data_IF_143101777183
#
_entry.id   IF_143101777183
#
_cell.length_a   1.000
_cell.length_b   1.000
_cell.length_c   1.000
_cell.angle_alpha   90.00
_cell.angle_beta   90.00
_cell.angle_gamma   90.00
#
_symmetry.space_group_name_H-M   'P 1'
#
loop_
_entity.id
_entity.type
_entity.pdbx_description
1 polymer ?
#
# COMPACT_ATOMS: atom_id res chain seq x y z
N UNK A 1 -14.34 11.82 13.73
CA UNK A 1 -14.67 10.00 12.82
C UNK A 1 -14.28 8.98 14.05
N UNK A 2 -14.98 8.04 13.98
CA UNK A 2 -14.73 6.77 15.40
C UNK A 2 -14.07 6.08 14.45
N UNK A 3 -13.00 5.46 15.18
CA UNK A 3 -12.39 4.10 14.61
C UNK A 3 -13.09 3.15 14.33
N UNK A 4 -12.89 2.65 13.64
CA UNK A 4 -13.80 1.60 12.56
C UNK A 4 -12.66 0.13 12.57
N UNK A 5 -13.25 -0.63 13.24
CA UNK A 5 -12.53 -2.31 13.12
C UNK A 5 -12.65 -3.13 12.21
N UNK A 6 -14.25 -2.82 12.15
CA UNK A 6 -15.52 -3.90 11.39
C UNK A 6 -16.31 -2.90 10.23
N UNK A 7 -16.71 -3.27 9.46
CA UNK A 7 -17.35 -2.71 8.34
C UNK A 7 -18.86 -3.60 8.65
N UNK A 8 -20.13 -3.00 8.44
CA UNK A 8 -21.23 -4.09 7.99
C UNK A 8 -22.21 -2.84 7.13
N UNK A 9 -21.98 -2.55 5.79
CA UNK A 9 -22.74 -2.28 5.13
C UNK A 9 -24.20 -3.16 4.64
N UNK A 10 -25.08 -2.94 4.09
CA UNK A 10 -25.89 -3.15 3.32
C UNK A 10 -25.39 -3.69 2.19
N UNK A 11 -24.71 -4.29 1.53
CA UNK A 11 -23.88 -4.59 0.49
C UNK A 11 -23.12 -6.21 0.59
N UNK A 12 -23.38 -6.71 -0.46
CA UNK A 12 -22.65 -8.48 -0.32
C UNK A 12 -20.95 -7.98 -0.29
N UNK A 13 -20.48 -8.35 0.77
CA UNK A 13 -19.08 -8.45 1.68
C UNK A 13 -18.58 -9.79 0.37
N UNK A 14 -17.86 -9.52 -0.64
CA UNK A 14 -16.76 -10.51 -1.31
C UNK A 14 -16.11 -10.93 -0.88
N UNK A 15 -15.13 -9.58 -0.04
CA UNK A 15 -13.55 -10.54 0.64
C UNK A 15 -13.70 -9.35 1.53
N UNK A 16 -12.44 -9.99 2.48
CA UNK A 16 -12.01 -9.08 3.98
C UNK A 16 -10.53 -9.44 3.70
N UNK A 17 -9.71 -8.00 3.66
CA UNK A 17 -8.44 -8.00 3.90
C UNK A 17 -7.84 -7.73 4.78
N UNK A 18 -6.49 -7.37 5.11
CA UNK A 18 -5.76 -7.38 6.41
C UNK A 18 -6.63 -6.10 7.16
N UNK A 19 -6.70 -4.74 5.91
CA UNK A 19 -7.21 -3.57 6.59
C UNK A 19 -8.73 -3.08 5.66
N UNK A 20 -8.81 -3.60 5.00
CA UNK A 20 -10.24 -3.32 3.86
C UNK A 20 -11.02 -4.76 3.46
N UNK A 21 -12.39 -4.29 3.57
CA UNK A 21 -13.66 -5.15 3.50
C UNK A 21 -13.91 -4.41 1.88
N UNK A 22 -14.40 -5.19 1.05
CA UNK A 22 -14.93 -5.51 -0.34
C UNK A 22 -16.14 -6.03 -0.51
N UNK A 23 -16.76 -4.78 -0.92
CA UNK A 23 -18.49 -5.03 -1.26
C UNK A 23 -18.38 -5.35 -2.44
N UNK A 24 -19.40 -6.33 -3.03
CA UNK A 24 -20.09 -5.77 -4.39
C UNK A 24 -20.94 -5.24 -4.49
N UNK A 25 -20.56 -4.14 -6.14
CA UNK A 25 -22.31 -2.77 -6.56
C UNK A 25 -22.04 -3.57 -7.49
N UNK A 26 -23.51 -4.17 -7.76
CA UNK A 26 -23.49 -4.49 -8.64
C UNK A 26 -22.66 -5.57 -9.48
N UNK A 27 -22.89 -5.93 -11.02
CA UNK A 27 -22.02 -6.97 -11.33
C UNK A 27 -20.74 -6.13 -11.87
N UNK A 28 -20.54 -5.34 -12.06
CA UNK A 28 -19.37 -4.13 -12.70
C UNK A 28 -18.43 -3.16 -11.62
N UNK A 29 -18.87 -3.35 -10.42
CA UNK A 29 -18.31 -2.35 -9.12
C UNK A 29 -17.82 -3.12 -8.10
N UNK A 30 -16.97 -2.53 -7.81
CA UNK A 30 -16.89 -2.82 -5.95
C UNK A 30 -16.89 -1.59 -5.33
N UNK A 31 -17.06 -2.06 -3.61
CA UNK A 31 -16.85 -0.58 -3.00
C UNK A 31 -15.42 -1.41 -1.73
N UNK A 32 -14.32 -0.47 -1.91
CA UNK A 32 -13.46 -0.59 -1.05
C UNK A 32 -13.52 -0.18 -0.05
N UNK A 33 -13.77 -0.65 1.09
CA UNK A 33 -14.13 0.40 2.50
C UNK A 33 -12.52 -0.04 3.26
N UNK A 34 -12.21 0.76 3.51
CA UNK A 34 -10.89 1.12 4.41
C UNK A 34 -11.16 0.84 5.93
N UNK A 35 -10.74 0.08 6.51
CA UNK A 35 -11.05 -0.03 8.49
C UNK A 35 -9.47 0.82 9.06
N UNK A 36 -9.63 1.08 10.27
CA UNK A 36 -9.20 1.53 11.22
C UNK A 36 -7.88 0.60 11.59
N UNK A 37 -8.16 -0.75 11.35
CA UNK A 37 -7.05 -1.84 11.12
C UNK A 37 -6.10 -1.94 11.13
N UNK A 38 -4.93 -2.25 11.57
CA UNK A 38 -3.71 -2.36 11.26
C UNK A 38 -2.85 -3.77 11.62
N UNK A 39 -1.68 -4.14 10.99
CA UNK A 39 -0.97 -5.03 10.75
C UNK A 39 0.55 -4.93 10.80
N UNK A 40 0.93 -6.07 11.71
CA UNK A 40 2.50 -5.28 11.63
C UNK A 40 3.74 -6.67 11.39
N UNK A 41 4.26 -7.40 11.08
CA UNK A 41 5.12 -8.80 11.02
C UNK A 41 3.74 -9.46 10.51
N UNK A 42 2.98 -9.23 9.84
CA UNK A 42 1.68 -10.48 9.47
C UNK A 42 0.77 -10.79 10.62
N UNK A 43 1.17 -10.11 11.21
CA UNK A 43 0.17 -9.83 12.54
C UNK A 43 -0.98 -9.12 12.47
N UNK A 44 -2.46 -8.89 12.75
CA UNK A 44 -3.09 -8.06 12.69
C UNK A 44 -3.86 -7.76 14.28
N UNK A 45 -3.11 -6.45 14.66
CA UNK A 45 -3.52 -5.99 16.00
C UNK A 45 -4.23 -5.78 16.22
N UNK A 46 -4.79 -6.28 17.90
CA UNK A 46 -6.51 -6.06 18.39
C UNK A 46 -6.74 -4.32 18.23
N UNK A 47 -6.08 -3.80 18.32
CA UNK A 47 -6.41 -2.18 18.35
C UNK A 47 -6.39 -1.95 17.11
N UNK A 48 -7.32 -0.42 17.01
CA UNK A 48 -7.43 0.36 15.67
C UNK A 48 -6.75 1.48 16.20
N UNK A 49 -5.51 2.22 14.64
CA UNK A 49 -5.57 3.10 14.29
C UNK A 49 -6.69 4.32 14.09
N UNK A 50 -6.91 5.40 14.85
CA UNK A 50 -7.71 6.14 14.40
C UNK A 50 -7.23 7.02 13.09
N UNK A 51 -8.36 7.02 12.32
CA UNK A 51 -8.23 8.01 11.15
C UNK A 51 -6.88 7.31 9.94
N UNK A 52 -6.59 5.87 10.04
CA UNK A 52 -5.58 5.22 9.32
C UNK A 52 -6.53 5.10 7.74
N UNK A 53 -7.81 4.34 8.05
CA UNK A 53 -8.64 4.23 6.89
C UNK A 53 -8.79 5.36 6.21
N UNK A 54 -8.95 6.22 6.68
CA UNK A 54 -9.16 7.43 6.17
C UNK A 54 -7.97 7.83 5.16
N UNK A 55 -7.17 8.17 5.71
CA UNK A 55 -5.64 8.15 4.97
C UNK A 55 -5.24 7.74 3.91
N UNK A 56 -5.40 6.24 3.76
CA UNK A 56 -5.02 5.97 2.91
C UNK A 56 -6.11 5.57 2.25
N UNK A 57 -7.22 5.94 1.73
CA UNK A 57 -8.51 5.88 0.81
C UNK A 57 -7.84 7.56 0.36
N UNK A 58 -8.09 8.70 1.16
CA UNK A 58 -7.71 9.78 0.83
C UNK A 58 -6.10 9.74 -0.12
N UNK A 59 -5.33 9.65 0.52
CA UNK A 59 -3.78 9.16 -0.06
C UNK A 59 -4.04 8.37 -1.88
N UNK A 60 -4.49 7.30 -1.68
CA UNK A 60 -4.48 6.39 -2.52
C UNK A 60 -5.44 7.38 -4.19
N UNK A 61 -6.96 7.66 -3.30
CA UNK A 61 -7.92 8.85 -4.20
C UNK A 61 -6.53 10.11 -4.75
N UNK A 62 -5.82 10.73 -3.93
CA UNK A 62 -5.22 11.82 -4.38
C UNK A 62 -4.41 11.42 -6.05
N UNK A 63 -3.41 10.48 -5.43
CA UNK A 63 -2.96 9.95 -6.36
C UNK A 63 -3.80 9.56 -7.99
N UNK A 64 -4.59 8.68 -7.75
CA UNK A 64 -5.40 8.17 -8.88
C UNK A 64 -5.85 9.57 -9.79
N UNK A 65 -6.06 10.79 -9.18
CA UNK A 65 -6.51 11.97 -9.90
C UNK A 65 -5.36 12.63 -9.84
N UNK A 66 -4.16 12.13 -9.90
CA UNK A 66 -3.04 13.02 -10.44
C UNK A 66 -1.91 12.04 -11.26
N UNK A 67 -2.52 10.82 -11.74
CA UNK A 67 -2.13 9.69 -12.41
C UNK A 67 -3.60 9.86 -13.71
N UNK A 68 -4.41 10.52 -13.82
CA UNK A 68 -5.62 10.87 -14.56
C UNK A 68 -4.88 11.26 -15.78
N UNK A 69 -5.36 10.14 -17.17
CA UNK A 69 -4.57 10.45 -18.61
C UNK A 69 -2.98 9.83 -18.32
N UNK A 70 -2.40 9.30 -17.55
CA UNK A 70 -1.35 8.79 -16.90
C UNK A 70 -1.44 6.85 -17.08
N UNK A 71 -2.20 6.77 -16.71
CA UNK A 71 -2.08 5.38 -16.91
C UNK A 71 -3.61 4.97 -16.26
N UNK A 72 -4.56 4.19 -17.17
CA UNK A 72 -5.62 3.93 -16.76
C UNK A 72 -5.61 2.75 -15.11
N UNK A 73 -6.62 3.38 -14.44
CA UNK A 73 -6.91 3.01 -13.39
C UNK A 73 -8.59 2.59 -13.03
N UNK A 74 -9.02 2.10 -11.77
CA UNK A 74 -9.98 1.66 -11.58
C UNK A 74 -10.76 2.14 -10.60
N UNK A 75 -10.35 3.37 -10.03
CA UNK A 75 -11.14 4.34 -9.28
C UNK A 75 -12.68 5.12 -9.88
N UNK A 76 -13.51 5.09 -9.52
CA UNK A 76 -14.47 6.21 -10.20
C UNK A 76 -14.84 7.06 -9.03
N UNK A 77 -14.79 6.89 -7.60
CA UNK A 77 -14.91 7.81 -6.93
C UNK A 77 -14.55 7.79 -5.40
N UNK A 78 -13.93 8.69 -4.59
CA UNK A 78 -13.77 8.79 -3.54
C UNK A 78 -14.57 9.32 -2.75
N UNK A 79 -14.99 10.35 -3.10
CA UNK A 79 -16.22 11.43 -2.67
C UNK A 79 -17.29 10.21 -2.36
N UNK A 80 -17.97 10.58 -1.05
CA UNK A 80 -19.22 9.91 -0.16
C UNK A 80 -20.32 10.23 -0.89
N UNK A 81 -20.87 11.20 -0.84
CA UNK A 81 -21.97 11.68 -1.68
C UNK A 81 -22.32 11.23 -3.00
N UNK A 82 -21.25 11.30 -3.65
CA UNK A 82 -20.94 10.56 -5.33
C UNK A 82 -21.16 9.74 -5.04
N UNK A 83 -20.56 8.83 -3.85
CA UNK A 83 -20.57 7.19 -3.65
C UNK A 83 -22.18 6.73 -3.78
N UNK A 84 -22.69 7.64 -2.57
CA UNK A 84 -24.24 7.33 -2.00
C UNK A 84 -25.08 7.36 -3.30
N UNK A 85 -25.33 8.28 -4.24
CA UNK A 85 -25.57 8.87 -5.45
C UNK A 85 -25.60 7.90 -6.62
N UNK A 86 -24.33 6.87 -6.51
CA UNK A 86 -24.29 5.93 -7.74
C UNK A 86 -25.03 4.63 -6.53
N UNK A 87 -24.78 4.58 -5.26
CA UNK A 87 -25.39 3.52 -5.02
C UNK A 87 -26.23 3.79 -3.70
N UNK A 88 -27.67 4.43 -4.08
CA UNK A 88 -28.56 4.42 -2.92
C UNK A 88 -28.78 3.81 -1.89
N UNK A 89 -28.50 2.16 -1.66
CA UNK A 89 -28.19 1.20 -0.39
C UNK A 89 -27.72 1.87 0.82
N UNK A 90 -26.39 2.55 0.22
CA UNK A 90 -25.70 3.15 1.42
C UNK A 90 -26.54 4.69 1.78
N UNK A 91 -27.11 5.10 1.72
CA UNK A 91 -27.75 6.42 2.00
C UNK A 91 -27.73 6.48 3.52
N UNK A 92 -28.45 5.92 4.32
CA UNK A 92 -27.69 5.64 5.78
C UNK A 92 -26.65 5.28 6.79
N UNK A 93 -25.99 5.07 5.60
CA UNK A 93 -24.39 4.52 5.99
C UNK A 93 -23.12 5.58 5.60
N UNK A 94 -24.03 6.90 5.44
CA UNK A 94 -22.80 8.17 5.16
C UNK A 94 -21.18 8.24 6.27
N UNK A 95 -21.84 7.87 7.11
CA UNK A 95 -20.65 8.17 8.32
C UNK A 95 -19.84 7.15 8.32
N UNK A 96 -20.44 5.84 7.95
CA UNK A 96 -19.38 4.96 7.66
C UNK A 96 -18.55 4.46 6.06
N UNK A 97 -18.72 5.43 5.32
CA UNK A 97 -18.18 5.58 4.30
C UNK A 97 -17.46 6.63 3.92
N UNK A 98 -17.73 7.69 4.63
CA UNK A 98 -17.46 9.49 4.49
C UNK A 98 -15.62 9.20 4.68
N UNK A 99 -14.92 9.44 3.78
CA UNK A 99 -13.10 9.43 4.00
C UNK A 99 -12.69 8.38 3.54
N UNK A 100 -13.17 7.49 3.99
CA UNK A 100 -12.87 5.82 3.57
C UNK A 100 -13.20 4.56 3.01
N UNK A 101 -14.04 4.97 1.73
CA UNK A 101 -15.00 4.30 1.08
C UNK A 101 -14.38 4.93 -0.70
N UNK A 102 -13.77 3.89 -1.35
CA UNK A 102 -13.53 3.96 -2.86
C UNK A 102 -14.66 3.39 -3.66
N UNK A 103 -15.31 3.55 -4.64
CA UNK A 103 -16.31 2.90 -5.82
C UNK A 103 -15.24 2.87 -6.72
N UNK A 104 -14.87 1.68 -7.19
CA UNK A 104 -14.39 0.94 -8.24
C UNK A 104 -14.67 0.43 -8.86
N UNK A 105 -14.26 0.34 -10.04
CA UNK A 105 -14.33 -0.83 -11.31
C UNK A 105 -14.08 -2.13 -10.75
N UNK A 106 -14.49 -3.03 -10.88
CA UNK A 106 -14.15 -4.62 -10.78
C UNK A 106 -13.55 -4.99 -11.75
N UNK A 107 -12.35 -5.70 -11.42
CA UNK A 107 -11.48 -6.11 -12.29
C UNK A 107 -11.25 -7.69 -11.92
N UNK A 108 -10.87 -8.63 -13.04
CA UNK A 108 -10.04 -10.01 -12.40
C UNK A 108 -8.73 -8.99 -11.91
N UNK A 109 -8.13 -9.87 -10.66
CA UNK A 109 -6.92 -9.08 -10.17
C UNK A 109 -5.82 -10.26 -11.13
N UNK A 110 -4.46 -9.83 -11.55
CA UNK A 110 -3.53 -10.74 -11.42
C UNK A 110 -2.87 -11.24 -10.49
N UNK A 111 -2.38 -12.26 -10.33
CA UNK A 111 -1.95 -13.05 -8.90
C UNK A 111 -0.40 -12.56 -8.96
N UNK A 112 -0.21 -11.55 -8.78
CA UNK A 112 1.75 -10.92 -8.71
C UNK A 112 1.42 -9.80 -8.25
N UNK A 113 1.93 -9.06 -7.14
CA UNK A 113 2.47 -7.85 -7.01
C UNK A 113 3.36 -7.12 -7.55
N UNK A 114 2.98 -5.94 -8.11
CA UNK A 114 4.20 -5.49 -8.90
C UNK A 114 5.25 -4.23 -7.88
N UNK A 115 6.29 -4.91 -7.15
CA UNK A 115 6.90 -3.99 -6.40
C UNK A 115 8.17 -3.35 -7.46
N UNK A 116 8.27 -1.78 -7.17
CA UNK A 116 9.27 -0.87 -8.26
C UNK A 116 9.95 -0.16 -6.86
N UNK A 117 11.44 -0.32 -6.76
CA UNK A 117 12.60 -0.31 -5.98
C UNK A 117 13.21 0.74 -6.40
N UNK A 118 13.48 2.15 -6.37
CA UNK A 118 14.71 3.25 -6.32
C UNK A 118 15.67 3.38 -4.98
N UNK A 119 15.39 3.00 -4.14
CA UNK A 119 16.29 2.67 -3.10
C UNK A 119 16.53 1.04 -2.63
N UNK A 120 17.72 0.15 -2.57
CA UNK A 120 18.13 -1.18 -2.13
C UNK A 120 17.51 -0.93 -0.15
N UNK A 121 16.78 -1.41 0.42
CA UNK A 121 16.06 -1.49 1.69
C UNK A 121 15.59 -2.63 2.13
N UNK A 122 14.86 -2.59 3.15
CA UNK A 122 14.04 -3.83 3.73
C UNK A 122 14.68 -5.09 3.21
N UNK A 123 13.38 -6.13 2.35
CA UNK A 123 13.92 -7.07 2.17
C UNK A 123 14.68 -7.15 0.80
N UNK A 124 14.86 -6.29 0.05
CA UNK A 124 15.78 -6.50 -1.38
C UNK A 124 17.22 -6.19 -0.54
N UNK A 125 17.24 -5.22 0.74
CA UNK A 125 18.89 -5.17 1.54
C UNK A 125 19.30 -6.16 1.43
N UNK A 126 18.24 -6.85 2.45
CA UNK A 126 18.25 -8.13 2.66
C UNK A 126 18.93 -9.49 2.02
N UNK A 127 18.05 -9.82 0.59
CA UNK A 127 18.73 -10.17 -0.71
C UNK A 127 19.80 -10.32 -1.00
N UNK A 128 19.99 -8.59 -1.32
CA UNK A 128 21.40 -8.15 -1.52
C UNK A 128 22.28 -8.51 -1.06
N UNK A 129 22.79 -8.52 0.09
CA UNK A 129 23.65 -8.87 1.20
C UNK A 129 23.87 -10.12 1.20
N UNK A 130 23.04 -10.93 1.35
CA UNK A 130 22.80 -12.69 1.23
C UNK A 130 24.04 -12.53 -0.16
N UNK A 131 23.35 -12.21 -0.82
CA UNK A 131 23.76 -13.20 -2.58
C UNK A 131 24.10 -12.11 -3.11
N UNK A 132 23.88 -10.51 -3.04
CA UNK A 132 24.30 -9.77 -4.30
C UNK A 132 23.49 -9.75 -5.46
N UNK A 133 22.47 -9.60 -5.24
CA UNK A 133 21.14 -10.29 -6.39
C UNK A 133 19.86 -9.24 -5.34
N UNK A 134 19.02 -9.11 -6.45
CA UNK A 134 17.52 -8.61 -6.27
C UNK A 134 16.63 -9.32 -7.11
N UNK A 135 15.72 -10.23 -6.96
CA UNK A 135 14.90 -10.48 -8.02
C UNK A 135 15.21 -11.28 -8.85
N UNK A 136 16.52 -12.05 -8.51
CA UNK A 136 17.38 -12.81 -9.47
C UNK A 136 18.49 -12.40 -10.32
N UNK A 137 18.55 -10.96 -10.59
CA UNK A 137 19.33 -9.89 -11.13
C UNK A 137 20.63 -9.49 -10.34
N UNK A 138 21.60 -9.99 -10.50
CA UNK A 138 23.03 -9.38 -9.54
C UNK A 138 22.73 -7.65 -9.59
N UNK A 139 23.28 -7.19 -9.03
CA UNK A 139 23.63 -5.93 -8.76
C UNK A 139 24.92 -5.23 -8.33
N UNK A 140 25.58 -4.16 -9.01
CA UNK A 140 26.88 -3.45 -8.57
C UNK A 140 27.41 -4.10 -7.38
N UNK A 141 28.29 -4.58 -7.26
CA UNK A 141 28.78 -4.75 -5.66
C UNK A 141 29.22 -3.51 -5.08
N UNK A 142 29.12 -3.17 -3.94
CA UNK A 142 29.41 -2.46 -2.85
C UNK A 142 28.11 -1.28 -2.64
N UNK A 143 26.83 -1.84 -2.64
CA UNK A 143 25.46 -0.71 -2.61
C UNK A 143 25.90 -1.35 -0.64
N UNK A 144 25.40 -0.16 -0.39
CA UNK A 144 25.03 0.13 1.15
C UNK A 144 23.67 0.16 1.65
N UNK A 145 22.85 -0.08 2.38
CA UNK A 145 21.77 -0.43 2.98
C UNK A 145 20.93 0.93 2.89
N UNK A 146 19.73 1.41 1.98
CA UNK A 146 19.28 2.69 1.52
C UNK A 146 20.15 3.26 0.17
N UNK A 147 20.59 2.98 0.09
CA UNK A 147 21.68 3.25 -1.03
C UNK A 147 20.45 3.47 -2.23
N UNK A 148 20.17 4.80 -3.09
CA UNK A 148 19.79 4.72 -3.97
C UNK A 148 20.23 4.44 -5.63
N UNK A 149 19.25 3.52 -5.89
CA UNK A 149 19.77 2.23 -7.12
C UNK A 149 20.01 3.58 -8.34
N UNK A 150 20.47 3.16 -9.13
CA UNK A 150 21.38 3.92 -10.67
C UNK A 150 20.26 3.77 -11.52
N UNK A 151 18.71 3.03 -11.32
CA UNK A 151 17.81 2.79 -12.08
C UNK A 151 16.51 2.44 -11.04
N UNK A 152 15.34 2.54 -10.87
CA UNK A 152 14.54 1.66 -10.55
C UNK A 152 14.02 0.24 -11.03
N UNK A 153 14.26 -0.71 -9.74
CA UNK A 153 14.38 -2.23 -10.05
C UNK A 153 12.92 -2.54 -10.00
N UNK A 154 12.54 -3.68 -10.81
CA UNK A 154 11.15 -4.26 -11.12
C UNK A 154 11.52 -5.07 -10.56
N UNK A 155 10.82 -5.53 -8.63
CA UNK A 155 11.22 -7.28 -7.92
C UNK A 155 9.69 -7.75 -7.36
N UNK A 156 9.17 -7.73 -8.41
CA UNK A 156 7.78 -8.74 -8.55
C UNK A 156 7.46 -9.63 -7.41
N UNK A 157 6.46 -10.03 -6.53
CA UNK A 157 6.21 -10.97 -5.49
C UNK A 157 4.75 -11.55 -6.02
N UNK A 158 5.16 -12.82 -5.19
CA UNK A 158 3.79 -13.65 -5.53
C UNK A 158 2.64 -12.97 -4.96
N UNK A 159 1.10 -13.20 -5.33
CA UNK A 159 0.31 -12.63 -3.92
C UNK A 159 -0.25 -13.88 -3.59
N UNK A 160 0.84 -14.13 -2.20
CA UNK A 160 -0.11 -15.64 -1.44
C UNK A 160 -1.84 -15.35 -0.99
N UNK A 161 -2.16 -16.52 -1.25
CA UNK A 161 -3.39 -16.57 -0.36
C UNK A 161 -3.31 -16.90 1.00
N UNK A 162 -2.49 -17.62 1.21
CA UNK A 162 -1.77 -17.90 2.66
C UNK A 162 0.19 -17.84 2.64
N UNK A 163 0.17 -17.54 3.94
CA UNK A 163 1.78 -16.94 4.30
C UNK A 163 2.36 -15.66 4.08
N UNK A 164 2.91 -15.71 3.70
CA UNK A 164 3.96 -14.53 2.72
C UNK A 164 4.15 -14.16 1.84
N UNK A 165 3.97 -12.97 0.84
CA UNK A 165 4.42 -12.76 -0.10
C UNK A 165 6.01 -13.00 -0.63
N UNK A 166 6.02 -13.69 -1.60
CA UNK A 166 8.00 -14.24 -2.05
C UNK A 166 7.66 -13.49 -3.22
N UNK A 167 9.49 -12.57 -2.80
CA UNK A 167 9.86 -12.30 -4.25
C UNK A 167 10.09 -13.30 -5.33
N UNK A 168 9.61 -12.87 -6.60
CA UNK A 168 9.95 -14.00 -7.48
C UNK A 168 10.89 -13.14 -9.01
N UNK A 169 11.07 -13.84 -9.46
CA UNK A 169 11.97 -13.50 -10.82
C UNK A 169 11.22 -13.02 -11.80
N UNK A 170 11.61 -11.95 -12.90
CA UNK A 170 10.75 -11.66 -13.80
C UNK A 170 10.38 -12.72 -14.50
N UNK A 171 11.15 -13.75 -15.42
CA UNK A 171 11.30 -15.18 -15.67
C UNK A 171 9.85 -16.09 -15.04
N UNK A 172 9.97 -15.78 -13.50
CA UNK A 172 8.35 -16.64 -13.14
C UNK A 172 7.07 -15.43 -13.40
N UNK A 173 7.61 -14.25 -13.47
CA UNK A 173 6.22 -14.10 -13.98
C UNK A 173 5.61 -14.11 -15.13
N UNK A 174 6.47 -14.00 -16.08
CA UNK A 174 6.36 -13.98 -17.63
C UNK A 174 5.72 -15.71 -17.61
N UNK A 175 6.01 -16.82 -16.90
CA UNK A 175 5.64 -17.84 -16.74
C UNK A 175 4.01 -17.63 -16.27
N UNK A 176 3.53 -17.26 -15.02
CA UNK A 176 2.70 -16.86 -14.88
C UNK A 176 1.78 -16.20 -15.53
N UNK A 177 1.93 -15.53 -16.48
CA UNK A 177 1.36 -14.21 -17.07
C UNK A 177 1.33 -14.52 -18.50
N UNK A 178 2.22 -14.67 -19.12
CA UNK A 178 2.78 -14.57 -20.21
C UNK A 178 3.44 -13.34 -20.65
N UNK A 179 4.17 -13.66 -22.06
CA UNK A 179 5.38 -12.31 -21.60
C UNK A 179 4.79 -10.38 -21.78
N UNK A 180 3.41 -10.73 -23.08
CA UNK A 180 2.77 -9.29 -23.21
C UNK A 180 2.82 -8.52 -22.13
N UNK A 181 1.37 -9.62 -20.95
CA UNK A 181 1.10 -9.21 -19.55
C UNK A 181 2.14 -8.63 -18.66
N UNK A 182 3.35 -9.88 -18.56
CA UNK A 182 4.45 -9.24 -17.65
C UNK A 182 5.43 -8.33 -18.09
N UNK A 183 5.26 -8.10 -19.27
CA UNK A 183 5.94 -6.57 -19.93
C UNK A 183 5.09 -4.98 -19.61
N UNK A 184 3.84 -5.66 -20.07
CA UNK A 184 2.86 -3.94 -19.77
C UNK A 184 2.63 -3.65 -18.39
N UNK A 185 2.64 -5.24 -17.70
CA UNK A 185 2.66 -5.05 -16.10
C UNK A 185 4.44 -3.74 -15.29
N UNK A 186 4.79 -4.76 -15.85
CA UNK A 186 6.81 -4.05 -15.51
C UNK A 186 6.54 -2.54 -15.98
N UNK A 187 6.22 -2.19 -17.56
CA UNK A 187 6.32 -1.06 -17.69
C UNK A 187 5.43 0.20 -17.23
N UNK A 188 3.60 -0.34 -16.97
CA UNK A 188 3.16 0.41 -16.07
C UNK A 188 3.36 0.89 -14.77
N UNK A 189 4.34 -0.08 -14.03
CA UNK A 189 4.95 -0.14 -12.58
C UNK A 189 5.35 1.17 -12.23
N UNK A 190 7.04 1.08 -13.68
CA UNK A 190 7.84 2.27 -14.04
C UNK A 190 7.48 3.22 -13.89
N UNK A 191 6.49 3.65 -15.05
CA UNK A 191 5.39 4.70 -15.39
C UNK A 191 4.77 5.29 -14.29
N UNK A 192 3.99 4.55 -13.05
CA UNK A 192 3.55 5.41 -11.65
C UNK A 192 4.45 5.47 -10.92
N UNK A 193 5.44 4.75 -10.65
CA UNK A 193 6.60 5.21 -9.63
C UNK A 193 7.54 6.13 -10.07
N UNK A 194 7.97 6.34 -11.33
CA UNK A 194 8.66 7.42 -11.73
C UNK A 194 7.66 8.71 -12.12
N UNK A 195 6.54 8.56 -12.06
CA UNK A 195 5.48 9.87 -12.36
C UNK A 195 5.61 10.42 -10.65
N UNK A 196 5.07 9.38 -9.40
CA UNK A 196 4.81 9.51 -8.27
C UNK A 196 6.12 9.87 -7.40
N UNK A 197 7.43 9.32 -7.96
CA UNK A 197 8.86 9.55 -7.29
C UNK A 197 8.98 11.14 -7.28
N UNK A 198 8.85 11.48 -8.60
CA UNK A 198 8.91 12.87 -9.24
C UNK A 198 8.31 13.90 -8.16
N UNK A 199 7.10 14.00 -8.12
CA UNK A 199 5.93 14.76 -7.47
C UNK A 199 6.20 14.39 -5.80
N UNK A 200 6.35 13.17 -5.27
CA UNK A 200 6.76 13.14 -4.11
C UNK A 200 8.09 13.80 -3.25
N UNK A 201 9.04 14.35 -4.61
CA UNK A 201 10.37 14.86 -4.54
C UNK A 201 10.21 16.02 -3.85
N UNK A 202 9.79 16.97 -4.69
CA UNK A 202 9.31 18.03 -4.85
C UNK A 202 8.71 18.43 -3.52
N UNK A 203 7.73 17.29 -2.55
CA UNK A 203 7.36 17.43 -1.44
C UNK A 203 7.94 16.90 -0.35
N UNK A 204 9.18 16.80 -0.89
CA UNK A 204 10.62 16.56 0.24
C UNK A 204 10.07 15.19 1.22
N UNK A 205 9.31 14.67 -0.33
CA UNK A 205 9.22 12.66 0.23
C UNK A 205 9.80 12.18 -0.48
N UNK A 206 10.68 10.97 -0.27
CA UNK A 206 11.67 10.24 -1.07
C UNK A 206 10.73 8.56 -0.56
N UNK A 207 10.00 7.62 -2.14
CA UNK A 207 9.34 7.03 -2.12
C UNK A 207 10.77 5.60 -2.50
N UNK A 208 10.80 5.27 -1.64
CA UNK A 208 12.75 4.28 -1.76
C UNK A 208 12.10 3.29 -2.21
N UNK A 209 10.35 2.54 -2.23
CA UNK A 209 9.61 1.67 -2.63
C UNK A 209 8.30 1.68 -2.65
N UNK A 210 7.61 0.75 -3.71
CA UNK A 210 6.38 0.66 -3.70
C UNK A 210 5.34 -0.40 -4.25
N UNK A 211 4.66 -1.18 -3.97
CA UNK A 211 3.87 -2.12 -4.59
C UNK A 211 2.54 -1.53 -4.97
N UNK A 212 2.43 -1.97 -6.17
CA UNK A 212 1.19 -2.13 -7.36
C UNK A 212 0.56 -3.04 -7.45
N UNK A 213 -0.42 -2.88 -7.17
CA UNK A 213 -1.72 -4.17 -7.76
C UNK A 213 -2.27 -3.76 -9.25
N UNK A 214 -2.68 -4.85 -9.95
CA UNK A 214 -3.24 -4.49 -11.53
C UNK A 214 -4.30 -5.73 -11.75
N UNK A 215 -5.41 -5.43 -12.32
CA UNK A 215 -5.97 -6.18 -13.20
C UNK A 215 -6.54 -6.31 -14.14
N UNK A 216 -7.19 -7.21 -14.62
CA UNK A 216 -8.05 -7.05 -16.17
C UNK A 216 -9.57 -6.67 -16.15
N UNK A 217 -10.05 -5.44 -16.99
CA UNK A 217 -11.57 -4.91 -16.49
C UNK A 217 -12.25 -5.23 -17.66
N UNK A 218 -13.24 -5.64 -17.83
CA UNK A 218 -14.50 -6.34 -18.45
C UNK A 218 -13.89 -5.74 -19.97
N UNK A 219 -13.53 -5.01 -20.18
CA UNK A 219 -13.10 -4.23 -21.95
C UNK A 219 -11.87 -5.03 -22.12
N UNK A 220 -10.78 -5.75 -21.33
CA UNK A 220 -9.83 -6.33 -21.64
C UNK A 220 -8.06 -5.48 -21.19
N UNK A 221 -8.85 -4.26 -20.74
CA UNK A 221 -7.61 -3.12 -20.34
C UNK A 221 -6.88 -3.56 -19.22
N UNK A 222 -5.69 -3.11 -19.18
CA UNK A 222 -5.21 -3.66 -17.70
C UNK A 222 -4.96 -2.40 -17.27
N UNK A 223 -5.22 -2.18 -16.09
CA UNK A 223 -6.01 -1.11 -14.88
C UNK A 223 -4.76 -1.05 -13.85
N UNK A 224 -4.64 -0.62 -13.32
CA UNK A 224 -4.35 0.01 -12.15
C UNK A 224 -5.11 -0.24 -10.92
N UNK A 225 -5.24 -0.83 -9.68
CA UNK A 225 -6.49 -1.29 -8.95
C UNK A 225 -5.40 -1.43 -7.28
N UNK A 226 -6.40 -1.13 -6.39
CA UNK A 226 -6.34 -1.45 -4.89
C UNK A 226 -5.49 -0.14 -4.87
N UNK A 227 -4.96 -0.39 -3.67
CA UNK A 227 -4.06 1.31 -3.38
C UNK A 227 -3.04 1.49 -3.83
N UNK A 228 -2.10 2.92 -3.83
CA UNK A 228 -1.23 3.70 -4.98
C UNK A 228 -0.38 4.44 -4.01
N UNK A 229 0.77 4.29 -3.65
CA UNK A 229 1.47 4.73 -3.18
C UNK A 229 1.32 5.59 -1.99
N UNK A 230 0.78 5.03 -0.59
CA UNK A 230 0.43 5.10 0.79
C UNK A 230 1.42 4.61 1.57
N UNK A 231 1.50 5.18 2.83
CA UNK A 231 1.83 4.33 4.08
C UNK A 231 2.13 2.66 4.28
N UNK A 232 0.88 1.89 3.74
CA UNK A 232 1.13 0.49 4.04
C UNK A 232 1.48 -0.11 2.82
N UNK A 233 1.77 0.70 1.16
CA UNK A 233 1.97 -0.12 0.23
C UNK A 233 3.56 0.50 -0.21
N UNK A 234 3.89 1.43 0.49
CA UNK A 234 5.40 2.53 0.42
C UNK A 234 6.28 2.59 1.14
N UNK A 235 7.38 2.32 0.98
CA UNK A 235 8.25 3.08 2.22
C UNK A 235 8.36 4.64 1.75
N UNK A 236 8.22 5.60 2.94
CA UNK A 236 8.08 7.12 2.44
C UNK A 236 9.37 7.61 3.79
N UNK A 237 10.26 8.04 3.05
CA UNK A 237 11.29 8.38 3.80
C UNK A 237 11.20 10.32 3.97
N UNK A 238 11.73 11.54 4.94
CA UNK A 238 12.07 12.56 4.49
C UNK A 238 12.87 13.02 4.04
N UNK A 239 13.26 13.47 2.77
CA UNK A 239 14.46 13.69 2.24
C UNK A 239 15.42 14.75 2.63
N UNK A 240 14.96 15.28 3.58
CA UNK A 240 15.73 16.31 4.34
C UNK A 240 16.82 15.42 5.48
N UNK A 241 16.40 14.56 6.04
CA UNK A 241 17.15 13.66 6.29
C UNK A 241 17.78 12.30 6.10
N UNK A 242 17.60 11.73 4.62
CA UNK A 242 18.29 10.72 4.20
C UNK A 242 19.34 11.00 4.63
N UNK A 243 20.00 9.87 4.73
CA UNK A 243 21.21 9.21 4.30
C UNK A 243 21.74 7.86 4.24
N UNK A 244 22.33 7.35 3.26
CA UNK A 244 22.84 6.18 3.04
C UNK A 244 23.80 5.12 3.65
N UNK A 245 23.30 4.10 3.87
CA UNK A 245 23.96 3.75 5.02
C UNK A 245 23.88 3.07 6.21
N UNK A 246 22.38 3.35 6.43
CA UNK A 246 21.76 2.98 7.26
C UNK A 246 20.05 2.29 7.24
N UNK A 247 19.60 2.25 7.79
CA UNK A 247 18.09 2.32 7.70
C UNK A 247 17.63 3.72 7.73
N UNK A 248 16.28 4.09 7.43
CA UNK A 248 16.03 5.56 7.21
C UNK A 248 14.19 5.22 8.00
N UNK A 249 14.24 6.46 8.88
CA UNK A 249 12.88 6.59 9.53
C UNK A 249 11.79 6.61 8.43
N UNK A 250 10.22 5.86 8.43
CA UNK A 250 9.73 5.75 7.23
C UNK A 250 8.64 6.73 8.15
N UNK A 251 7.43 7.15 7.17
CA UNK A 251 5.99 7.72 7.55
C UNK A 251 5.27 6.81 7.51
N UNK A 252 5.62 5.51 8.00
CA UNK A 252 4.53 4.45 8.06
C UNK A 252 4.42 4.35 9.33
N UNK A 253 4.06 2.81 9.86
CA UNK A 253 3.75 2.31 11.13
C UNK A 253 5.21 1.54 11.71
N UNK A 254 6.03 2.88 11.73
CA UNK A 254 7.71 2.46 12.36
C UNK A 254 7.40 2.53 13.74
N UNK A 255 6.47 3.57 14.60
CA UNK A 255 6.25 3.25 16.03
C UNK A 255 6.02 2.51 16.34
N UNK A 256 5.12 1.37 15.77
CA UNK A 256 4.42 0.26 16.19
C UNK A 256 5.47 -0.89 16.10
N UNK A 257 6.00 -1.13 14.80
CA UNK A 257 7.49 -2.18 14.35
C UNK A 257 8.25 -2.15 15.66
N UNK A 258 8.51 -0.43 16.49
CA UNK A 258 9.75 -0.26 17.26
C UNK A 258 9.37 -0.66 18.69
N UNK A 259 8.26 -0.56 18.64
CA UNK A 259 7.07 -1.62 19.93
C UNK A 259 7.01 -2.91 20.03
N UNK A 260 6.92 -3.63 18.88
CA UNK A 260 6.77 -5.14 18.26
C UNK A 260 8.31 -5.99 18.73
N UNK A 261 9.09 -5.05 17.79
CA UNK A 261 10.60 -5.42 18.43
C UNK A 261 11.30 -5.54 19.58
N UNK A 262 10.96 -4.52 20.68
CA UNK A 262 10.91 -4.25 21.93
C UNK A 262 10.27 -5.45 22.83
N UNK A 263 9.27 -5.83 22.41
CA UNK A 263 8.29 -7.12 23.26
C UNK A 263 8.90 -8.04 22.60
N UNK A 264 9.61 -8.31 21.45
CA UNK A 264 9.98 -9.89 20.99
C UNK A 264 11.55 -10.06 21.59
N UNK A 265 12.61 -8.78 21.63
CA UNK A 265 13.90 -8.69 22.29
C UNK A 265 13.75 -9.23 23.51
N UNK A 266 12.26 -8.39 24.24
CA UNK A 266 12.39 -8.79 26.15
C UNK A 266 11.47 -10.35 25.93
N UNK A 267 11.47 -10.74 25.08
CA UNK A 267 10.65 -12.20 25.20
C UNK A 267 9.02 -12.41 25.63
N UNK A 268 8.36 -10.71 25.51
CA UNK A 268 7.48 -11.30 25.71
C UNK A 268 5.97 -11.28 24.62
N UNK A 269 6.98 -11.20 23.41
CA UNK A 269 5.89 -11.84 22.01
C UNK A 269 6.94 -12.69 21.32
N UNK A 270 6.37 -13.66 20.77
CA UNK A 270 7.62 -14.71 19.78
C UNK A 270 7.19 -14.49 18.27
N UNK A 271 5.88 -13.01 17.85
CA UNK A 271 5.98 -12.88 16.39
C UNK A 271 4.83 -13.32 16.03
N UNK A 272 3.98 -14.25 16.48
CA UNK A 272 3.04 -15.15 16.09
C UNK A 272 1.59 -14.60 17.15
N UNK A 273 0.54 -14.75 16.46
CA UNK A 273 -0.72 -14.27 17.20
C UNK A 273 -1.31 -15.12 18.29
N UNK A 274 -1.71 -14.74 19.19
CA UNK A 274 -2.06 -12.98 19.22
C UNK A 274 -1.31 -11.81 19.62
N UNK A 275 -0.96 -10.57 19.13
CA UNK A 275 -0.26 -9.91 19.51
C UNK A 275 -0.67 -9.59 20.97
N UNK A 276 0.65 -8.44 21.28
CA UNK A 276 0.52 -7.95 22.50
C UNK A 276 -0.07 -6.63 22.54
N UNK A 277 -1.09 -6.18 23.23
CA UNK A 277 -1.98 -4.71 23.65
C UNK A 277 -0.92 -3.88 22.93
N UNK A 278 -1.50 -2.92 22.14
CA UNK A 278 -0.85 -1.57 21.94
C UNK A 278 -1.00 -0.49 23.15
N UNK A 279 -0.06 -0.47 23.51
CA UNK A 279 -0.26 1.28 24.38
C UNK A 279 -0.80 2.51 23.85
N UNK A 280 -1.29 2.99 24.81
CA UNK A 280 -1.89 4.15 23.69
C UNK A 280 -1.31 5.25 22.98
N UNK A 281 0.01 5.55 23.66
CA UNK A 281 1.04 6.13 23.12
C UNK A 281 1.42 6.03 21.60
N UNK A 282 1.59 4.57 21.69
CA UNK A 282 1.85 3.72 20.39
C UNK A 282 0.83 4.17 19.20
N UNK A 283 -0.31 3.60 19.56
CA UNK A 283 -1.48 4.00 18.86
C UNK A 283 -1.88 5.47 18.54
N UNK A 284 -1.29 6.44 19.46
CA UNK A 284 -1.34 7.99 18.98
C UNK A 284 -0.17 8.21 18.01
N UNK A 285 1.20 7.95 18.59
CA UNK A 285 2.16 8.09 17.59
C UNK A 285 2.08 7.87 16.54
N UNK A 286 1.54 6.39 16.18
CA UNK A 286 1.18 5.79 14.72
C UNK A 286 0.00 6.44 14.23
N UNK A 287 -0.91 6.91 14.36
CA UNK A 287 -1.90 7.64 13.66
C UNK A 287 -1.35 8.92 13.65
N UNK A 288 -0.65 9.88 14.25
CA UNK A 288 0.16 11.07 13.74
C UNK A 288 1.40 10.36 12.66
N UNK A 289 1.55 9.97 12.53
CA UNK A 289 2.37 9.42 11.78
C UNK A 289 1.82 9.10 10.13
N UNK A 290 0.37 8.78 10.31
CA UNK A 290 -0.04 8.69 8.84
C UNK A 290 -0.71 10.10 8.60
N UNK A 291 -1.02 10.63 9.63
CA UNK A 291 -1.89 12.00 8.83
C UNK A 291 -0.71 13.33 8.49
N UNK A 292 0.71 12.60 9.47
CA UNK A 292 1.60 13.81 8.64
C UNK A 292 2.48 13.10 7.26
N UNK A 293 2.23 11.45 7.02
CA UNK A 293 2.12 11.06 5.99
C UNK A 293 1.55 12.14 4.64
N UNK A 294 -0.08 11.93 4.98
CA UNK A 294 -1.10 12.86 4.41
C UNK A 294 -0.94 13.99 3.89
N UNK A 295 -0.67 14.83 4.71
CA UNK A 295 -0.06 16.18 4.46
C UNK A 295 0.98 16.41 4.03
N UNK A 296 2.40 15.53 3.72
CA UNK A 296 3.37 15.77 3.29
C UNK A 296 3.07 15.47 1.71
N UNK A 297 2.21 14.55 1.47
CA UNK A 297 2.40 13.73 0.18
C UNK A 297 0.98 14.39 -0.76
N UNK A 298 0.21 15.21 0.09
CA UNK A 298 -1.16 15.42 -0.61
C UNK A 298 -0.64 17.67 -0.42
N UNK A 299 -0.08 18.18 0.45
CA UNK A 299 0.05 19.66 0.59
C UNK A 299 -1.06 19.70 1.57
N UNK A 300 -1.90 19.21 2.29
CA UNK A 300 -2.87 19.46 2.85
C UNK A 300 -3.28 19.18 3.73
N UNK A 301 -3.96 19.29 4.49
CA UNK A 301 -4.40 18.91 5.79
C UNK A 301 -5.84 18.34 5.51
N UNK A 302 -6.25 16.59 6.16
CA UNK A 302 -6.89 15.97 6.07
C UNK A 302 -8.46 16.29 6.30
N UNK A 303 -9.07 17.03 5.43
CA UNK A 303 -10.79 17.39 5.88
C UNK A 303 -11.71 16.02 5.85
N UNK A 304 -12.57 15.78 6.43
CA UNK A 304 -13.31 14.55 6.51
C UNK A 304 -14.85 15.01 7.03
#
# INVERSE_FOLDING_TARGET
>A
MNAMLASDLPLPRIGRGKVRDIYAVGDDRVLLLTTDRISAFDVVMAETIPMKGAVLTQISAWWFRQLEGVVPHHMISADADEIIRKVPELKNHRADVLGRAMLCRRTTVFPVECVIRGYISGSAWKEYAASGTLAGERLKDGLVESEKLDAPIFSPATKAETGHDENITIARVREILGNDVADKLESMARTVYNFGERIARHQGIIIADTKFEFGRAADGRIILIDEVMTPDSSRFWAADVYKPGRPQPSFDKQPLRDYLDAERKAGRWNGDAPPPPLPDSVVDATSKRYLEAYRRVTGDELKI
#
